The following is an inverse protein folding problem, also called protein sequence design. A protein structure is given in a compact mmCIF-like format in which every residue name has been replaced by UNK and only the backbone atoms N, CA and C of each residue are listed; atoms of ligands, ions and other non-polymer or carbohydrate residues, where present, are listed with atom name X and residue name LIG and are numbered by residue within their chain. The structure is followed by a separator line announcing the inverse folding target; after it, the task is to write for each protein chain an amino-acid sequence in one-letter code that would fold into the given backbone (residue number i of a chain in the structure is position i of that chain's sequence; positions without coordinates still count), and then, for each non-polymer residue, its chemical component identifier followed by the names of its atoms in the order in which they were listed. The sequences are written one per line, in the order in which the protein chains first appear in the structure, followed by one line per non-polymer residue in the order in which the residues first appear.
data_IF_582658482132
#
_entry.id   IF_582658482132
#
_cell.length_a   1.000
_cell.length_b   1.000
_cell.length_c   1.000
_cell.angle_alpha   90.00
_cell.angle_beta   90.00
_cell.angle_gamma   90.00
#
_symmetry.space_group_name_H-M   'P 1'
#
loop_
_entity.id
_entity.type
_entity.pdbx_description
1 polymer ?
#
# COMPACT_ATOMS: atom_id res chain seq x y z
N UNK A 1 7.69 2.35 2.95
CA UNK A 1 8.12 2.10 3.89
C UNK A 1 6.58 1.97 4.64
N UNK A 2 6.12 3.37 4.65
CA UNK A 2 4.26 3.08 5.15
C UNK A 2 3.44 2.25 4.66
N UNK A 3 3.07 1.78 3.74
CA UNK A 3 2.33 0.65 3.76
C UNK A 3 2.91 -0.66 4.21
N UNK A 4 4.00 -0.77 4.49
CA UNK A 4 4.37 -1.84 5.27
C UNK A 4 4.11 -1.87 6.59
N UNK A 5 4.68 -0.86 6.95
CA UNK A 5 3.94 -0.45 8.68
C UNK A 5 2.65 -0.61 8.65
N UNK A 6 1.28 0.02 8.06
CA UNK A 6 0.02 -0.04 7.80
C UNK A 6 0.01 -1.43 7.74
N UNK A 7 0.44 -2.23 6.62
CA UNK A 7 0.24 -3.60 6.43
C UNK A 7 -0.03 -4.27 8.08
N UNK A 8 1.26 -4.56 8.54
CA UNK A 8 1.49 -4.83 9.82
C UNK A 8 0.30 -4.24 10.76
N UNK A 9 0.06 -3.40 11.02
CA UNK A 9 -0.60 -2.45 12.04
C UNK A 9 -2.35 -3.45 11.83
N UNK A 10 -2.32 -3.70 10.35
CA UNK A 10 -4.19 -4.62 9.87
C UNK A 10 -4.14 -6.04 10.11
N UNK A 11 -2.63 -6.56 10.60
CA UNK A 11 -2.40 -7.92 10.37
C UNK A 11 -2.58 -8.39 9.19
N UNK A 12 -2.41 -8.09 8.70
CA UNK A 12 -2.20 -8.17 7.12
C UNK A 12 -0.45 -9.41 6.39
N UNK A 13 -0.63 -10.29 5.89
CA UNK A 13 0.23 -10.49 5.41
C UNK A 13 0.37 -10.25 3.74
N UNK A 14 1.27 -9.88 3.01
CA UNK A 14 1.53 -9.50 1.82
C UNK A 14 0.68 -9.78 0.79
N UNK A 15 0.48 -11.05 0.46
CA UNK A 15 -0.55 -11.76 -0.70
C UNK A 15 -2.30 -11.31 0.09
N UNK A 16 -2.66 -11.44 1.21
CA UNK A 16 -3.51 -11.05 1.35
C UNK A 16 -3.73 -9.70 1.38
N UNK A 17 -2.82 -8.50 1.64
CA UNK A 17 -2.86 -6.84 0.90
C UNK A 17 -3.27 -6.95 -0.41
N UNK A 18 -2.53 -8.04 -1.18
CA UNK A 18 -2.21 -8.03 -2.83
C UNK A 18 -3.77 -8.62 -3.52
N UNK A 19 -4.46 -9.54 -2.52
CA UNK A 19 -5.91 -10.00 -3.12
C UNK A 19 -6.96 -8.97 -2.65
N UNK A 20 -6.50 -7.93 -1.65
CA UNK A 20 -7.29 -7.07 -1.51
C UNK A 20 -7.57 -5.80 -2.54
N UNK A 21 -5.95 -5.53 -2.82
CA UNK A 21 -6.07 -4.36 -4.20
C UNK A 21 -6.14 -4.82 -5.43
N UNK A 22 -5.33 -6.16 -5.71
CA UNK A 22 -5.86 -6.56 -7.16
C UNK A 22 -4.67 -6.32 -7.63
N UNK A 23 -2.91 -6.72 -6.62
CA UNK A 23 -1.68 -6.31 -7.37
C UNK A 23 -1.32 -7.28 -7.64
N UNK A 24 -0.20 -7.47 -8.27
CA UNK A 24 1.14 -8.41 -8.39
C UNK A 24 2.08 -8.28 -7.26
N UNK A 25 2.80 -9.72 -6.83
CA UNK A 25 3.88 -9.81 -5.87
C UNK A 25 4.88 -8.47 -6.02
N UNK A 26 5.26 -8.40 -7.06
CA UNK A 26 6.13 -7.23 -7.43
C UNK A 26 5.92 -5.48 -7.45
N UNK A 27 4.66 -5.76 -7.53
CA UNK A 27 4.08 -4.17 -7.44
C UNK A 27 4.17 -3.99 -5.91
N UNK A 28 3.46 -4.96 -5.07
CA UNK A 28 3.34 -4.43 -3.43
C UNK A 28 4.82 -4.23 -3.30
N UNK A 29 5.98 -5.39 -3.45
CA UNK A 29 7.61 -5.12 -2.96
C UNK A 29 7.96 -3.91 -3.76
N UNK A 30 7.40 -3.45 -4.45
CA UNK A 30 7.74 -1.97 -5.00
C UNK A 30 7.42 -0.88 -3.81
N UNK A 31 5.94 -0.97 -4.08
CA UNK A 31 5.48 0.25 -3.43
C UNK A 31 5.83 -0.01 -1.71
N UNK A 32 5.92 -1.15 -1.33
CA UNK A 32 6.67 -1.52 0.42
C UNK A 32 8.23 -0.59 0.29
N UNK A 33 8.87 -0.89 -0.71
CA UNK A 33 10.08 -0.38 -0.49
C UNK A 33 10.24 1.24 -0.62
N UNK A 34 8.87 1.83 -0.93
CA UNK A 34 8.89 3.40 -1.47
C UNK A 34 9.19 3.64 -3.22
N UNK A 35 9.00 2.73 -3.87
CA UNK A 35 8.62 3.02 -5.36
C UNK A 35 7.72 3.50 -5.71
N UNK A 36 7.08 4.60 -4.96
CA UNK A 36 6.12 4.80 -5.49
C UNK A 36 5.65 5.77 -6.79
N UNK A 37 6.49 5.81 -7.31
CA UNK A 37 6.50 6.74 -9.28
C UNK A 37 5.40 6.00 -10.13
N UNK A 38 5.55 4.45 -10.04
CA UNK A 38 4.43 3.95 -10.91
C UNK A 38 2.91 3.71 -10.16
N UNK A 39 2.50 4.29 -9.05
CA UNK A 39 1.35 4.33 -8.06
C UNK A 39 0.64 5.02 -8.74
N UNK A 40 -0.69 4.60 -9.71
CA UNK A 40 -1.88 5.99 -10.09
C UNK A 40 -2.38 6.03 -9.10
N UNK A 41 -3.50 7.39 -9.12
CA UNK A 41 -4.06 7.67 -8.27
C UNK A 41 -5.10 6.75 -7.18
N UNK A 42 -5.82 6.08 -8.92
CA UNK A 42 -6.25 4.71 -8.29
C UNK A 42 -5.89 3.94 -7.37
N UNK A 43 -4.44 3.37 -7.67
CA UNK A 43 -3.89 2.36 -6.52
C UNK A 43 -3.56 2.65 -5.18
N UNK A 44 -3.77 4.02 -5.15
CA UNK A 44 -2.86 4.77 -4.29
C UNK A 44 -4.26 4.85 -3.45
N UNK A 45 -5.74 4.80 -3.59
CA UNK A 45 -6.82 5.23 -3.43
C UNK A 45 -7.12 3.75 -2.65
N UNK A 46 -6.67 2.35 -3.33
CA UNK A 46 -7.28 1.17 -3.37
C UNK A 46 -6.28 0.67 -1.69
N UNK A 47 -4.89 0.92 -1.90
CA UNK A 47 -4.49 0.99 -0.97
C UNK A 47 -4.89 1.78 0.44
N UNK A 48 -4.86 3.14 0.29
CA UNK A 48 -5.46 3.68 1.13
C UNK A 48 -6.71 2.56 1.82
N UNK A 49 -7.67 2.46 1.55
CA UNK A 49 -8.82 1.91 1.66
C UNK A 49 -8.58 0.44 2.32
N UNK A 50 -7.69 -0.07 1.74
CA UNK A 50 -6.98 -1.50 1.89
C UNK A 50 -6.73 -1.77 3.56
N UNK A 51 -5.67 -0.72 3.98
CA UNK A 51 -4.93 -0.13 4.67
C UNK A 51 -5.75 0.24 5.95
N UNK A 52 -7.08 1.36 6.04
CA UNK A 52 -7.68 1.76 6.74
C UNK A 52 -6.88 3.05 6.73
N UNK A 53 -5.99 3.83 6.12
CA UNK A 53 -5.51 5.38 6.41
C UNK A 53 -5.82 5.86 5.10
N UNK A 54 -5.91 7.42 5.23
CA UNK A 54 -5.72 8.00 4.31
C UNK A 54 -4.89 8.11 2.88
N UNK A 55 -4.92 8.66 1.80
CA UNK A 55 -3.85 8.59 0.87
C UNK A 55 -2.66 9.90 1.19
N UNK A 56 -3.22 10.87 1.91
CA UNK A 56 -2.31 11.43 2.64
C UNK A 56 -1.34 10.93 3.41
N UNK A 57 -1.47 10.22 4.21
CA UNK A 57 -0.61 9.30 5.36
C UNK A 57 0.41 8.18 4.29
N UNK A 58 -0.36 7.96 3.34
CA UNK A 58 0.37 6.94 2.82
C UNK A 58 1.99 7.69 2.01
N UNK A 59 1.34 8.95 1.54
CA UNK A 59 2.27 9.31 0.15
C UNK A 59 3.00 10.81 1.11
N UNK A 60 2.55 11.26 2.20
CA UNK A 60 3.18 12.57 2.86
C UNK A 60 3.45 11.98 4.17
N UNK A 61 4.29 12.09 4.36
CA UNK A 61 5.08 12.43 5.68
C UNK A 61 6.38 13.68 5.62
N UNK A 62 5.81 14.68 6.53
CA UNK A 62 6.61 15.64 6.47
C UNK A 62 8.42 14.92 7.25
#
# INVERSE_FOLDING_TARGET
MEVKIARIRKGLTQEQLRGIVGISPQTLVAIEKGQYQKVSITLAKKLAKALDITVEELFLKD
#
